data_IF_366054086814
#
_entry.id   IF_366054086814
#
_cell.length_a   1.000
_cell.length_b   1.000
_cell.length_c   1.000
_cell.angle_alpha   90.00
_cell.angle_beta   90.00
_cell.angle_gamma   90.00
#
_symmetry.space_group_name_H-M   'P 1'
#
loop_
_entity.id
_entity.type
_entity.pdbx_description
1 polymer ?
#
# COMPACT_ATOMS: atom_id res chain seq x y z
N UNK A 1 -28.12 -36.55 -9.85
CA UNK A 1 -28.08 -35.42 -11.17
C UNK A 1 -29.44 -34.42 -10.92
N UNK A 2 -28.94 -33.75 -9.65
CA UNK A 2 -29.49 -32.38 -9.81
C UNK A 2 -28.67 -31.31 -10.04
N UNK A 3 -28.91 -30.48 -10.90
CA UNK A 3 -27.91 -29.05 -11.41
C UNK A 3 -28.51 -27.89 -10.30
N UNK A 4 -27.00 -27.44 -9.52
CA UNK A 4 -27.03 -26.47 -8.62
C UNK A 4 -27.39 -25.17 -10.13
N UNK A 5 -28.22 -24.25 -10.33
CA UNK A 5 -28.60 -23.79 -10.79
C UNK A 5 -28.13 -22.41 -9.54
N UNK A 6 -26.90 -21.91 -9.79
CA UNK A 6 -26.95 -20.65 -8.87
C UNK A 6 -27.93 -19.30 -9.61
N UNK A 7 -29.10 -19.20 -8.70
CA UNK A 7 -29.62 -17.84 -9.29
C UNK A 7 -29.15 -16.95 -8.97
N UNK A 8 -29.16 -16.35 -10.07
CA UNK A 8 -28.18 -14.78 -10.35
C UNK A 8 -29.26 -14.04 -10.07
N UNK A 9 -30.49 -13.58 -9.47
CA UNK A 9 -30.82 -12.73 -9.16
C UNK A 9 -30.79 -12.78 -7.51
N UNK A 10 -30.62 -13.77 -6.92
CA UNK A 10 -29.95 -14.03 -5.87
C UNK A 10 -28.32 -13.69 -5.46
N UNK A 11 -27.68 -14.56 -6.32
CA UNK A 11 -26.12 -13.83 -6.11
C UNK A 11 -25.98 -12.16 -6.76
N UNK A 12 -26.24 -12.01 -7.68
CA UNK A 12 -26.45 -10.01 -7.79
C UNK A 12 -27.20 -9.03 -7.07
N UNK A 13 -27.87 -9.83 -5.96
CA UNK A 13 -28.69 -8.88 -4.83
C UNK A 13 -27.82 -8.85 -3.53
N UNK A 14 -27.28 -10.06 -3.45
CA UNK A 14 -25.84 -10.46 -2.15
C UNK A 14 -24.60 -9.26 -2.84
N UNK A 15 -24.23 -9.08 -4.33
CA UNK A 15 -23.29 -8.52 -4.69
C UNK A 15 -23.67 -6.91 -4.62
N UNK A 16 -25.06 -6.57 -5.02
CA UNK A 16 -25.21 -5.59 -4.81
C UNK A 16 -25.55 -4.93 -3.08
N UNK A 17 -25.91 -5.99 -2.83
CA UNK A 17 -25.73 -5.49 -0.87
C UNK A 17 -24.95 -5.27 -0.49
N UNK A 18 -23.58 -6.14 -0.83
CA UNK A 18 -22.45 -5.75 -0.53
C UNK A 18 -21.91 -4.13 -1.05
N UNK A 19 -21.56 -4.15 -2.19
CA UNK A 19 -21.72 -2.61 -2.95
C UNK A 19 -22.09 -1.51 -2.57
N UNK A 20 -23.60 -1.96 -2.04
CA UNK A 20 -24.68 -0.84 -2.24
C UNK A 20 -23.99 0.21 -0.80
N UNK A 21 -23.56 -1.18 0.87
CA UNK A 21 -22.90 -0.62 1.76
C UNK A 21 -21.53 0.23 1.78
N UNK A 22 -20.52 0.42 1.00
CA UNK A 22 -19.36 0.64 0.75
C UNK A 22 -19.38 2.12 1.10
N UNK A 23 -20.60 2.88 0.42
CA UNK A 23 -20.46 4.48 0.16
C UNK A 23 -20.83 5.25 1.75
N UNK A 24 -20.60 4.68 2.72
CA UNK A 24 -21.41 5.68 4.13
C UNK A 24 -20.19 5.21 5.47
N UNK A 25 -19.14 3.82 5.60
CA UNK A 25 -18.48 4.02 6.52
C UNK A 25 -17.04 3.55 6.64
N UNK A 26 -15.93 4.79 6.65
CA UNK A 26 -14.54 4.41 6.41
C UNK A 26 -13.91 3.63 7.71
N UNK A 27 -14.61 3.28 8.61
CA UNK A 27 -14.53 2.86 10.01
C UNK A 27 -14.91 1.32 9.62
N UNK A 28 -16.04 0.76 8.73
CA UNK A 28 -16.00 -0.64 9.27
C UNK A 28 -15.10 -0.86 8.09
N UNK A 29 -14.89 -0.82 7.06
CA UNK A 29 -14.22 -1.19 6.03
C UNK A 29 -12.65 -1.42 6.61
N UNK A 30 -12.33 -0.60 7.49
CA UNK A 30 -10.95 -0.83 7.84
C UNK A 30 -10.68 -2.38 9.18
N UNK A 31 -12.00 -2.35 9.94
CA UNK A 31 -12.12 -3.79 10.37
C UNK A 31 -11.91 -4.91 10.25
N UNK A 32 -12.66 -4.56 8.93
CA UNK A 32 -13.02 -6.06 8.30
C UNK A 32 -11.41 -6.30 6.79
N UNK A 33 -10.72 -5.80 6.94
CA UNK A 33 -9.07 -5.75 6.27
C UNK A 33 -8.81 -5.89 7.25
N UNK A 34 -8.52 -5.63 8.13
CA UNK A 34 -7.70 -6.22 9.90
C UNK A 34 -8.48 -7.41 10.15
N UNK A 35 -9.69 -8.13 9.70
CA UNK A 35 -9.55 -9.14 9.61
C UNK A 35 -9.57 -10.39 8.85
N UNK A 36 -9.60 -9.53 7.75
CA UNK A 36 -8.38 -10.45 5.94
C UNK A 36 -7.39 -10.74 6.64
N UNK A 37 -6.25 -9.79 6.58
CA UNK A 37 -4.86 -9.85 6.84
C UNK A 37 -4.59 -9.11 8.13
N UNK A 38 -4.83 -10.11 8.95
CA UNK A 38 -4.04 -10.24 10.23
C UNK A 38 -2.80 -9.72 10.54
N UNK A 39 -2.28 -10.56 9.79
CA UNK A 39 -0.50 -10.08 9.68
C UNK A 39 -0.13 -8.56 9.16
N UNK A 40 -1.03 -7.53 8.66
CA UNK A 40 -1.06 -6.61 8.40
C UNK A 40 -1.49 -5.39 9.77
N UNK A 41 -2.00 -6.04 10.64
CA UNK A 41 -2.40 -4.88 11.65
C UNK A 41 -2.21 -4.02 11.94
N UNK A 42 -1.05 -4.05 12.15
CA UNK A 42 0.18 -2.86 12.46
C UNK A 42 -0.34 -1.67 11.68
N UNK A 43 0.06 -2.15 10.71
CA UNK A 43 0.16 -1.31 9.10
C UNK A 43 -1.07 -0.13 9.26
N UNK A 44 -2.16 -1.08 9.19
CA UNK A 44 -3.52 -0.55 9.10
C UNK A 44 -3.82 -0.12 10.42
N UNK A 45 -3.29 -0.48 11.60
CA UNK A 45 -3.45 0.72 12.47
C UNK A 45 -2.72 1.93 12.73
N UNK A 46 -1.48 2.08 11.93
CA UNK A 46 -0.85 2.97 11.30
C UNK A 46 -1.59 4.14 10.46
N UNK A 47 -2.23 3.35 9.26
CA UNK A 47 -3.17 3.72 8.65
C UNK A 47 -3.96 4.91 9.10
N UNK A 48 -4.90 3.94 9.80
CA UNK A 48 -6.09 4.17 11.02
C UNK A 48 -5.43 5.48 11.82
N UNK A 49 -4.69 5.62 12.16
CA UNK A 49 -3.97 6.71 13.06
C UNK A 49 -3.80 8.36 12.03
N UNK A 50 -2.97 7.41 10.98
CA UNK A 50 -2.72 8.58 9.59
C UNK A 50 -3.96 9.72 9.38
N UNK A 51 -4.72 8.56 9.15
CA UNK A 51 -5.94 8.89 8.50
C UNK A 51 -6.98 9.89 9.48
N UNK A 52 -6.85 9.79 10.70
CA UNK A 52 -7.90 10.81 11.60
C UNK A 52 -7.63 12.22 11.11
N UNK A 53 -8.89 12.90 11.14
CA UNK A 53 -9.36 13.74 10.91
C UNK A 53 -8.12 14.82 11.75
N UNK A 54 -7.91 16.06 11.17
CA UNK A 54 -6.64 17.15 11.89
C UNK A 54 -7.89 18.08 13.00
N UNK A 55 -8.79 18.86 12.29
CA UNK A 55 -10.01 19.46 12.46
C UNK A 55 -10.33 20.00 14.21
N UNK A 56 -10.10 18.31 14.93
CA UNK A 56 -10.31 18.32 16.30
C UNK A 56 -9.00 18.37 17.28
N UNK A 57 -8.09 18.60 15.96
CA UNK A 57 -6.29 18.56 16.57
C UNK A 57 -6.34 19.99 17.64
N UNK A 58 -5.66 20.14 19.03
CA UNK A 58 -5.54 20.87 19.46
C UNK A 58 -4.41 21.46 18.63
N UNK A 59 -3.39 21.42 17.98
CA UNK A 59 -2.84 22.02 16.98
C UNK A 59 -2.15 22.16 15.68
N UNK A 60 -3.63 22.09 15.38
CA UNK A 60 -4.37 22.12 13.90
C UNK A 60 -3.74 24.02 13.17
N UNK A 61 -3.62 24.63 14.68
CA UNK A 61 -3.50 26.27 13.81
C UNK A 61 -2.23 26.37 13.34
N UNK A 62 -1.18 25.65 14.07
CA UNK A 62 0.01 25.34 13.34
C UNK A 62 0.02 25.06 12.47
N UNK A 63 -0.39 23.50 11.85
CA UNK A 63 -0.16 22.81 10.70
C UNK A 63 -0.43 23.52 9.71
N UNK A 64 -2.03 24.21 9.79
CA UNK A 64 -2.64 25.22 9.39
C UNK A 64 -1.51 26.22 8.22
N UNK A 65 -0.92 27.04 8.88
CA UNK A 65 0.00 27.78 9.27
C UNK A 65 1.24 27.61 8.19
N UNK A 66 1.98 26.34 8.62
CA UNK A 66 2.81 25.81 7.62
C UNK A 66 2.12 25.62 6.10
N UNK A 67 1.03 24.63 6.16
CA UNK A 67 0.11 24.08 5.01
C UNK A 67 -0.42 25.53 3.70
N UNK A 68 -1.47 26.77 4.63
CA UNK A 68 -1.60 27.38 4.00
C UNK A 68 -1.28 28.08 2.91
N UNK A 69 0.26 28.10 2.80
CA UNK A 69 0.80 28.86 1.95
C UNK A 69 0.91 27.86 0.83
N UNK A 70 0.44 27.21 1.07
CA UNK A 70 0.80 25.96 -0.55
C UNK A 70 -0.63 26.27 -1.32
N UNK A 71 -1.84 27.07 -0.31
CA UNK A 71 -2.96 27.20 -1.23
C UNK A 71 -3.15 28.17 -2.49
N UNK A 72 -2.04 29.38 -1.80
CA UNK A 72 -1.86 30.73 -2.52
C UNK A 72 -2.18 31.09 -4.13
N UNK A 73 -1.59 29.77 -4.99
CA UNK A 73 -2.39 29.87 -5.85
C UNK A 73 -3.16 28.85 -6.82
N UNK A 74 -3.90 27.88 -5.83
CA UNK A 74 -4.42 26.68 -6.09
C UNK A 74 -6.05 26.61 -6.08
N UNK A 75 -6.53 25.71 -7.32
CA UNK A 75 -8.49 25.87 -6.99
C UNK A 75 -8.64 24.37 -6.16
N UNK A 76 -9.91 24.01 -6.66
CA UNK A 76 -11.09 23.22 -5.60
C UNK A 76 -10.11 22.11 -5.61
N UNK A 77 -9.51 21.38 -6.61
CA UNK A 77 -8.84 19.97 -6.82
C UNK A 77 -7.71 20.07 -5.55
N UNK A 78 -7.42 21.01 -4.84
CA UNK A 78 -6.12 21.17 -3.78
C UNK A 78 -6.70 21.05 -2.63
N UNK A 79 -7.80 21.24 -2.34
CA UNK A 79 -8.52 21.17 -0.76
C UNK A 79 -8.09 19.74 -0.23
N UNK A 80 -8.13 18.79 -1.18
CA UNK A 80 -7.23 17.22 -0.74
C UNK A 80 -5.58 17.37 -0.07
N UNK A 81 -5.42 18.28 -0.96
CA UNK A 81 -3.41 18.58 -0.75
C UNK A 81 -3.25 19.28 0.36
N UNK A 82 -3.82 19.89 0.59
CA UNK A 82 -4.27 20.91 2.15
C UNK A 82 -4.74 19.97 3.50
N UNK A 83 -5.52 18.97 3.14
CA UNK A 83 -5.51 17.82 4.23
C UNK A 83 -4.86 16.73 4.24
N UNK A 84 -4.17 16.67 3.20
CA UNK A 84 -3.11 15.78 3.43
C UNK A 84 -1.86 16.04 3.86
N UNK A 85 -1.60 17.34 3.20
CA UNK A 85 -0.38 18.41 4.50
C UNK A 85 -0.76 18.32 5.51
N UNK A 86 -1.82 18.92 6.12
CA UNK A 86 -2.10 18.92 7.09
C UNK A 86 -2.02 17.74 8.09
N UNK A 87 -2.08 16.12 7.57
CA UNK A 87 -2.27 14.79 8.07
C UNK A 87 -0.90 14.27 7.99
N UNK A 88 0.13 14.61 7.04
CA UNK A 88 1.85 14.71 7.27
C UNK A 88 1.83 15.16 8.33
N UNK A 89 1.84 16.82 8.25
CA UNK A 89 2.86 17.61 9.43
C UNK A 89 2.29 17.23 10.92
N UNK A 90 0.71 16.55 10.97
CA UNK A 90 0.34 16.25 12.36
C UNK A 90 1.23 14.86 12.67
N UNK A 91 1.17 13.98 11.69
CA UNK A 91 1.83 12.85 12.06
C UNK A 91 3.26 12.82 12.30
N UNK A 92 4.30 13.40 11.44
CA UNK A 92 5.71 14.13 11.54
C UNK A 92 5.60 14.24 13.07
N UNK A 93 4.79 15.53 14.03
CA UNK A 93 4.32 15.02 14.99
C UNK A 93 5.95 15.77 15.92
N UNK A 94 6.36 17.24 15.07
CA UNK A 94 7.45 17.77 15.56
C UNK A 94 6.88 19.32 16.62
N UNK A 95 5.77 19.75 16.35
CA UNK A 95 5.16 20.75 16.86
C UNK A 95 4.80 20.58 18.55
N UNK A 96 4.77 21.36 19.35
CA UNK A 96 4.73 21.51 20.48
C UNK A 96 2.85 21.02 20.56
N UNK A 97 2.34 20.52 21.96
CA UNK A 97 3.17 20.19 23.34
C UNK A 97 4.09 19.27 22.94
N UNK A 98 3.39 17.91 22.87
CA UNK A 98 3.52 16.43 22.98
C UNK A 98 5.09 15.96 22.01
N UNK A 99 5.38 16.83 20.99
CA UNK A 99 6.75 16.04 20.27
C UNK A 99 6.82 14.69 20.32
N UNK A 100 5.92 14.18 19.58
CA UNK A 100 5.77 12.63 19.61
C UNK A 100 6.44 11.73 18.51
N UNK A 101 7.49 12.57 18.03
CA UNK A 101 8.34 12.47 17.01
C UNK A 101 9.34 11.90 17.62
N UNK A 102 9.34 12.25 18.77
CA UNK A 102 10.74 11.54 20.21
C UNK A 102 10.49 10.23 20.16
N UNK A 103 9.17 9.76 19.83
CA UNK A 103 8.77 8.46 20.27
C UNK A 103 8.56 7.49 18.70
N UNK A 104 9.12 8.01 17.93
CA UNK A 104 8.75 7.80 16.30
C UNK A 104 9.88 6.49 16.20
N UNK A 105 9.00 5.07 15.77
CA UNK A 105 10.27 3.91 15.70
C UNK A 105 10.33 3.78 13.77
N UNK A 106 11.50 3.22 13.41
CA UNK A 106 12.10 3.12 12.17
C UNK A 106 10.75 2.46 11.48
N UNK A 107 9.84 1.65 11.54
CA UNK A 107 8.57 1.10 11.51
C UNK A 107 7.48 2.14 11.63
N UNK A 108 7.47 2.88 12.34
CA UNK A 108 6.37 4.09 11.93
C UNK A 108 6.72 4.87 10.52
N UNK A 109 8.35 4.91 10.41
CA UNK A 109 8.25 5.85 9.30
C UNK A 109 8.13 5.21 7.90
N UNK A 110 8.55 3.92 7.65
CA UNK A 110 8.25 2.25 7.09
C UNK A 110 7.14 2.79 6.43
N UNK A 111 5.62 3.14 7.72
CA UNK A 111 4.38 2.56 7.42
C UNK A 111 4.08 4.21 6.88
N UNK A 112 4.63 5.45 7.35
CA UNK A 112 4.15 6.91 7.51
C UNK A 112 4.69 7.03 5.86
N UNK A 113 5.49 6.87 5.63
CA UNK A 113 6.30 6.62 3.78
C UNK A 113 5.36 6.01 2.76
N UNK A 114 4.94 4.95 3.06
CA UNK A 114 4.21 3.91 2.97
C UNK A 114 2.95 4.48 2.12
N UNK A 115 2.14 4.89 3.41
CA UNK A 115 0.96 5.82 3.68
C UNK A 115 0.88 6.82 2.72
N UNK A 116 2.11 7.71 2.87
CA UNK A 116 2.49 8.82 1.60
C UNK A 116 2.25 8.60 0.79
N UNK A 117 2.92 7.77 -0.07
CA UNK A 117 3.16 7.25 -1.37
C UNK A 117 1.65 6.88 -1.94
N UNK A 118 1.13 6.01 -1.28
CA UNK A 118 -0.45 5.82 -2.11
C UNK A 118 -1.01 6.85 -1.80
N UNK A 119 -1.12 7.61 -0.84
CA UNK A 119 -1.61 9.05 -1.21
C UNK A 119 -1.53 9.88 -2.33
N UNK A 120 -0.30 9.98 -2.02
CA UNK A 120 0.55 10.76 -3.31
C UNK A 120 -0.09 10.33 -4.91
N UNK A 121 -0.46 8.81 -4.76
CA UNK A 121 -0.64 8.62 -6.07
C UNK A 121 -2.41 8.38 -6.57
N UNK A 122 -3.11 8.62 -5.53
CA UNK A 122 -4.69 8.65 -5.64
C UNK A 122 -4.95 9.57 -5.72
N UNK A 123 -4.46 10.59 -4.74
CA UNK A 123 -4.88 11.76 -4.66
C UNK A 123 -3.82 12.69 -6.04
N UNK A 124 -3.20 12.27 -6.23
CA UNK A 124 -2.06 13.03 -7.66
C UNK A 124 -1.42 14.39 -7.05
N UNK A 125 -1.30 13.96 -5.43
CA UNK A 125 -0.10 15.35 -4.56
C UNK A 125 0.68 15.45 -4.94
N UNK A 126 1.45 16.91 -5.43
CA UNK A 126 2.95 17.02 -6.12
C UNK A 126 3.83 16.74 -5.03
N UNK A 127 4.64 16.08 -5.62
CA UNK A 127 6.05 15.76 -4.18
C UNK A 127 6.61 16.77 -3.60
N UNK A 128 6.09 17.83 -4.37
CA UNK A 128 6.47 19.23 -3.34
C UNK A 128 5.95 19.55 -2.09
N UNK A 129 4.49 19.20 -1.75
CA UNK A 129 4.32 19.88 -0.70
C UNK A 129 4.70 18.06 0.30
N UNK A 130 4.92 16.95 0.11
CA UNK A 130 5.75 16.13 0.82
C UNK A 130 6.94 16.59 1.29
N UNK A 131 7.65 16.88 -0.15
CA UNK A 131 9.09 17.20 0.59
C UNK A 131 9.20 18.61 1.31
N UNK A 132 8.09 19.55 1.17
CA UNK A 132 7.83 20.46 2.21
C UNK A 132 7.74 20.35 3.42
N UNK A 133 6.76 19.69 3.45
CA UNK A 133 6.70 18.99 5.26
C UNK A 133 7.35 18.36 5.90
N UNK A 134 8.02 17.09 5.01
CA UNK A 134 9.92 16.56 5.67
C UNK A 134 10.85 17.84 5.84
N UNK A 135 10.71 18.73 5.06
CA UNK A 135 12.02 20.12 5.09
C UNK A 135 11.82 21.03 6.49
N UNK A 136 10.47 21.11 7.09
CA UNK A 136 9.67 21.83 8.46
C UNK A 136 10.11 20.90 9.38
N UNK A 137 9.80 19.30 9.54
CA UNK A 137 10.02 18.40 10.23
C UNK A 137 11.37 18.57 10.37
N UNK A 138 12.21 18.70 9.63
CA UNK A 138 13.93 18.41 9.67
C UNK A 138 14.78 19.78 10.44
N UNK A 139 13.85 20.78 9.73
CA UNK A 139 14.54 22.14 10.47
C UNK A 139 14.21 22.59 11.88
N UNK A 140 12.92 22.05 12.33
CA UNK A 140 12.39 21.93 13.77
C UNK A 140 12.85 21.35 14.26
N UNK A 141 13.65 19.96 14.50
CA UNK A 141 14.52 18.97 14.97
C UNK A 141 16.06 19.50 14.66
N UNK A 142 16.32 19.91 13.66
CA UNK A 142 17.76 20.70 13.69
C UNK A 142 17.57 21.63 14.99
N UNK A 143 16.46 22.73 14.94
CA UNK A 143 16.28 23.72 15.58
C UNK A 143 16.53 23.14 17.30
N UNK A 144 15.99 21.51 17.55
CA UNK A 144 16.08 21.33 19.06
C UNK A 144 17.33 20.73 19.07
N UNK A 145 18.32 20.51 18.48
CA UNK A 145 19.36 19.88 18.37
C UNK A 145 19.31 18.37 18.67
N UNK A 146 18.45 17.80 18.02
CA UNK A 146 17.56 16.31 18.12
C UNK A 146 18.30 15.93 16.12
N UNK A 147 18.29 14.72 16.42
CA UNK A 147 18.47 13.85 15.33
C UNK A 147 17.15 13.58 14.60
N UNK A 148 16.50 13.77 12.85
CA UNK A 148 15.56 13.08 12.43
C UNK A 148 15.55 11.53 12.52
N UNK A 149 14.29 11.28 12.85
CA UNK A 149 13.78 10.07 13.06
C UNK A 149 13.13 9.29 12.29
N UNK A 150 12.88 10.23 11.25
CA UNK A 150 11.88 9.31 10.21
C UNK A 150 12.63 10.59 9.02
N UNK A 151 12.51 9.71 7.86
CA UNK A 151 13.24 10.56 6.25
C UNK A 151 12.20 10.30 5.25
N UNK A 152 11.65 11.42 4.40
CA UNK A 152 11.20 11.04 3.52
C UNK A 152 11.77 10.16 2.22
N UNK A 153 10.99 9.25 1.93
CA UNK A 153 11.60 8.35 1.01
C UNK A 153 11.01 8.49 -0.46
N UNK A 154 11.31 8.82 -1.71
CA UNK A 154 11.01 9.04 -2.94
C UNK A 154 10.58 7.68 -3.75
N UNK A 155 9.57 6.67 -3.44
CA UNK A 155 9.50 5.67 -4.39
C UNK A 155 10.03 5.79 -5.85
N UNK A 156 9.61 6.76 -6.15
CA UNK A 156 9.26 6.76 -8.04
C UNK A 156 10.93 7.02 -8.33
N UNK A 157 11.83 8.13 -7.33
CA UNK A 157 13.03 8.07 -7.56
C UNK A 157 13.86 6.67 -7.69
N UNK A 158 13.85 6.32 -6.81
CA UNK A 158 14.36 5.13 -6.21
C UNK A 158 13.93 3.83 -6.46
N UNK A 159 12.78 3.44 -6.76
CA UNK A 159 12.55 2.07 -7.42
C UNK A 159 11.31 2.31 -8.94
N UNK A 160 12.05 0.94 -9.61
CA UNK A 160 11.38 0.59 -10.79
C UNK A 160 9.94 -0.17 -10.40
N UNK A 161 8.78 0.64 -11.04
CA UNK A 161 7.21 0.15 -10.13
C UNK A 161 7.25 -0.02 -8.48
N UNK A 162 7.31 0.84 -7.79
CA UNK A 162 7.44 0.94 -6.57
C UNK A 162 6.21 0.06 -5.59
N UNK A 163 4.80 0.24 -6.60
CA UNK A 163 3.64 -0.28 -5.58
C UNK A 163 3.62 -1.36 -5.45
N UNK A 164 4.75 -2.28 -5.99
CA UNK A 164 5.46 -3.82 -6.50
C UNK A 164 6.36 -4.04 -5.54
N UNK A 165 7.14 -3.41 -5.40
CA UNK A 165 8.51 -3.20 -4.61
C UNK A 165 7.60 -2.76 -2.67
N UNK A 166 7.12 -2.03 -2.55
CA UNK A 166 5.96 -1.56 -1.27
C UNK A 166 5.15 -3.04 -0.75
N UNK A 167 4.73 -3.85 -2.08
CA UNK A 167 4.21 -5.14 -1.49
C UNK A 167 5.02 -6.39 -0.97
N UNK A 168 6.41 -6.27 -1.63
CA UNK A 168 7.52 -7.31 -1.39
C UNK A 168 8.04 -6.68 -0.11
N UNK A 169 8.14 -5.67 0.38
CA UNK A 169 8.58 -4.86 1.74
C UNK A 169 7.27 -5.16 2.84
N UNK A 170 6.06 -5.04 2.61
CA UNK A 170 5.47 -5.05 3.70
C UNK A 170 5.00 -6.83 3.75
N UNK A 171 5.01 -7.66 3.07
CA UNK A 171 5.57 -9.59 2.72
C UNK A 171 7.11 -9.55 4.03
N UNK A 172 8.26 -8.83 3.97
CA UNK A 172 9.32 -9.28 3.96
C UNK A 172 9.29 -8.96 5.80
N UNK A 173 8.62 -7.58 6.19
CA UNK A 173 8.35 -6.77 7.20
C UNK A 173 7.38 -7.71 8.14
N UNK A 174 6.46 -8.54 7.77
CA UNK A 174 5.75 -8.94 7.91
C UNK A 174 5.69 -10.66 8.18
N UNK A 175 7.09 -11.30 7.73
CA UNK A 175 6.77 -12.61 7.30
C UNK A 175 6.79 -13.68 8.52
N UNK A 176 7.78 -13.24 9.63
CA UNK A 176 7.39 -13.79 11.00
C UNK A 176 5.89 -14.02 11.32
N UNK A 177 4.87 -13.10 10.90
CA UNK A 177 3.56 -13.63 11.15
C UNK A 177 2.90 -14.22 9.93
N UNK A 178 3.46 -13.99 9.34
CA UNK A 178 2.87 -14.84 8.39
C UNK A 178 3.35 -16.12 8.17
N UNK A 179 4.35 -16.74 8.49
CA UNK A 179 4.94 -17.71 8.80
C UNK A 179 4.23 -18.79 10.05
N UNK A 180 3.86 -18.00 11.38
CA UNK A 180 3.43 -18.14 12.22
C UNK A 180 1.44 -18.63 11.78
N UNK A 181 1.07 -17.95 10.76
CA UNK A 181 -0.58 -18.36 10.25
C UNK A 181 -0.23 -19.94 9.65
N UNK A 182 0.66 -19.60 8.42
CA UNK A 182 1.04 -21.33 7.63
C UNK A 182 1.31 -21.97 8.67
N UNK A 183 2.35 -21.57 9.60
CA UNK A 183 2.20 -23.15 10.35
C UNK A 183 1.34 -23.51 11.06
N UNK A 184 0.71 -22.95 12.06
CA UNK A 184 -0.47 -23.12 13.00
C UNK A 184 -1.42 -23.30 12.64
N UNK A 185 -1.84 -23.49 11.34
CA UNK A 185 -2.94 -23.62 10.60
C UNK A 185 -3.45 -24.60 9.54
N UNK A 186 -2.29 -25.66 9.64
CA UNK A 186 -1.76 -26.45 8.37
C UNK A 186 -2.26 -27.82 8.65
N UNK A 187 -2.76 -27.95 9.66
CA UNK A 187 -3.89 -29.41 9.69
C UNK A 187 -5.13 -29.12 8.62
N UNK A 188 -5.27 -29.94 8.53
CA UNK A 188 -6.46 -29.92 7.26
C UNK A 188 -8.15 -29.38 7.93
N UNK A 189 -8.00 -29.92 8.98
CA UNK A 189 -9.13 -28.98 10.09
C UNK A 189 -9.02 -27.82 10.52
N UNK A 190 -7.79 -27.54 10.70
CA UNK A 190 -7.98 -26.21 11.04
C UNK A 190 -7.14 -24.74 10.13
N UNK A 191 -7.08 -25.16 8.56
CA UNK A 191 -7.57 -24.44 7.98
C UNK A 191 -8.50 -23.35 7.88
N UNK A 192 -8.45 -22.01 8.57
CA UNK A 192 -9.57 -21.14 8.60
C UNK A 192 -8.99 -19.86 7.09
N UNK A 193 -9.80 -18.90 7.62
CA UNK A 193 -9.44 -17.84 6.41
C UNK A 193 -8.15 -16.94 6.48
N UNK A 194 -7.58 -17.04 7.35
CA UNK A 194 -6.05 -15.79 7.74
C UNK A 194 -5.31 -17.21 7.15
N UNK A 195 -5.37 -18.67 7.10
CA UNK A 195 -4.35 -19.29 6.47
C UNK A 195 -4.53 -19.26 4.93
N UNK A 196 -5.63 -19.43 4.44
CA UNK A 196 -5.81 -18.25 3.09
C UNK A 196 -5.33 -17.12 2.92
N UNK A 197 -5.88 -16.05 3.34
CA UNK A 197 -4.95 -15.46 3.17
C UNK A 197 -3.50 -15.19 3.09
N UNK A 198 -2.93 -15.49 4.11
CA UNK A 198 -1.18 -15.77 4.08
C UNK A 198 -0.68 -16.52 2.84
N UNK A 199 -1.87 -17.51 2.70
CA UNK A 199 -1.21 -18.37 0.97
C UNK A 199 -1.50 -17.55 -0.01
N UNK A 200 -2.55 -16.75 -0.13
CA UNK A 200 -2.55 -16.10 -1.29
C UNK A 200 -1.75 -14.71 -1.09
N UNK A 201 -1.48 -14.21 -0.37
CA UNK A 201 -0.87 -13.08 -0.43
C UNK A 201 0.64 -13.78 -0.61
N UNK A 202 1.36 -14.64 -0.40
CA UNK A 202 2.75 -15.19 -0.16
C UNK A 202 2.29 -15.71 -1.47
N UNK A 203 1.74 -16.14 -2.80
CA UNK A 203 1.65 -16.72 -3.81
C UNK A 203 1.27 -15.36 -4.62
N UNK A 204 0.96 -13.83 -4.33
CA UNK A 204 0.98 -12.88 -4.94
C UNK A 204 2.10 -12.13 -4.93
N UNK A 205 3.05 -12.36 -3.81
CA UNK A 205 4.60 -11.98 -3.87
C UNK A 205 5.28 -12.63 -4.36
N UNK A 206 5.09 -13.83 -4.63
CA UNK A 206 5.78 -14.54 -5.75
C UNK A 206 5.80 -14.34 -7.20
N UNK A 207 4.91 -14.11 -7.50
CA UNK A 207 4.00 -13.56 -9.03
C UNK A 207 4.54 -12.11 -9.02
N UNK A 208 5.35 -11.65 -8.49
CA UNK A 208 5.13 -10.46 -8.20
C UNK A 208 6.93 -9.98 -8.24
N UNK A 209 7.41 -10.94 -7.47
CA UNK A 209 8.70 -10.89 -7.51
C UNK A 209 9.39 -11.23 -8.73
N UNK A 210 9.02 -12.52 -9.28
CA UNK A 210 9.27 -13.01 -10.73
C UNK A 210 9.20 -12.07 -12.22
N UNK A 211 8.06 -11.67 -11.75
CA UNK A 211 7.70 -10.44 -12.83
C UNK A 211 9.14 -9.64 -12.75
N UNK A 212 8.98 -9.06 -11.97
CA UNK A 212 10.09 -7.75 -11.57
C UNK A 212 11.37 -8.34 -11.94
N UNK A 213 12.09 -9.12 -11.06
CA UNK A 213 13.01 -10.16 -11.85
C UNK A 213 13.62 -10.46 -13.40
N UNK A 214 12.54 -10.56 -13.39
CA UNK A 214 12.95 -10.78 -15.27
C UNK A 214 12.88 -9.59 -15.81
N UNK A 215 11.88 -8.69 -15.59
CA UNK A 215 12.09 -7.61 -15.95
C UNK A 215 12.86 -7.03 -15.88
N UNK A 216 13.93 -6.51 -14.15
CA UNK A 216 14.40 -5.37 -14.20
C UNK A 216 15.62 -5.82 -13.96
N UNK A 217 16.29 -7.18 -13.87
CA UNK A 217 17.52 -7.91 -12.85
C UNK A 217 17.88 -9.05 -13.74
N UNK A 218 16.98 -9.36 -14.23
CA UNK A 218 17.53 -10.59 -15.44
C UNK A 218 19.19 -10.31 -16.13
N UNK A 219 19.66 -10.95 -16.99
CA UNK A 219 20.54 -10.84 -18.66
C UNK A 219 21.06 -9.50 -18.12
N UNK A 220 21.78 -9.60 -16.96
CA UNK A 220 22.39 -8.17 -16.63
C UNK A 220 22.11 -6.77 -16.69
N UNK A 221 20.63 -7.24 -16.19
CA UNK A 221 20.02 -5.58 -16.36
C UNK A 221 20.18 -5.03 -14.93
N UNK A 222 20.71 -5.85 -13.90
CA UNK A 222 21.35 -6.01 -12.49
C UNK A 222 22.04 -4.85 -12.65
N UNK A 223 23.39 -4.52 -13.58
CA UNK A 223 24.18 -4.10 -13.96
C UNK A 223 23.92 -2.97 -13.79
N UNK A 224 21.97 -1.95 -14.63
CA UNK A 224 22.09 -0.94 -14.50
C UNK A 224 21.85 -0.04 -13.68
N UNK A 225 22.13 0.79 -13.73
CA UNK A 225 22.30 1.39 -12.19
C UNK A 225 20.38 1.92 -11.72
N UNK A 226 19.94 2.09 -12.62
CA UNK A 226 18.52 2.40 -12.36
C UNK A 226 17.66 1.12 -11.57
N UNK A 227 18.08 0.16 -12.41
CA UNK A 227 17.28 -0.99 -11.56
C UNK A 227 18.11 -1.73 -9.98
N UNK A 228 19.24 -1.31 -9.80
CA UNK A 228 20.41 -1.41 -8.69
C UNK A 228 19.44 -1.36 -7.30
N UNK A 229 18.70 -0.61 -7.18
CA UNK A 229 17.74 -0.49 -5.57
C UNK A 229 16.65 -1.40 -5.63
N UNK A 230 16.19 -1.16 -7.51
CA UNK A 230 14.68 -2.42 -7.21
C UNK A 230 15.23 -4.07 -7.10
N UNK A 231 16.61 -4.27 -7.62
CA UNK A 231 16.91 -5.54 -7.45
C UNK A 231 17.67 -5.51 -6.50
N UNK A 232 18.28 -4.67 -5.56
CA UNK A 232 18.91 -5.03 -4.20
C UNK A 232 16.99 -5.33 -3.31
N UNK A 233 16.01 -4.62 -3.32
CA UNK A 233 15.12 -4.82 -2.91
C UNK A 233 14.21 -6.36 -3.52
N UNK A 234 14.57 -6.65 -4.65
CA UNK A 234 14.15 -7.88 -4.75
C UNK A 234 14.88 -9.37 -4.22
N UNK A 235 16.24 -8.99 -4.22
CA UNK A 235 17.12 -9.98 -3.40
C UNK A 235 16.91 -10.04 -1.73
N UNK A 236 16.61 -8.97 -1.21
CA UNK A 236 16.15 -9.29 0.21
C UNK A 236 15.11 -9.58 0.67
N UNK A 237 13.86 -9.35 -0.78
CA UNK A 237 12.25 -10.36 -0.61
C UNK A 237 12.91 -12.13 -0.60
N UNK A 238 13.70 -11.98 -1.74
CA UNK A 238 13.97 -13.49 -2.09
C UNK A 238 14.90 -14.30 -0.87
N UNK A 239 15.96 -13.31 -0.07
CA UNK A 239 16.50 -14.28 1.00
C UNK A 239 15.67 -14.45 2.41
N UNK A 240 14.84 -13.25 2.92
CA UNK A 240 13.99 -13.41 3.36
C UNK A 240 12.57 -14.60 3.42
N UNK A 241 12.52 -14.67 2.13
CA UNK A 241 11.33 -15.63 1.70
C UNK A 241 12.16 -17.26 1.26
N UNK A 242 13.25 -17.08 1.36
CA UNK A 242 14.13 -18.33 1.19
C UNK A 242 14.82 -19.36 2.59
N UNK A 243 15.11 -18.41 3.45
CA UNK A 243 15.71 -18.72 4.88
C UNK A 243 14.13 -18.85 5.67
N UNK A 244 13.19 -18.06 5.41
CA UNK A 244 12.16 -18.13 6.57
C UNK A 244 11.57 -19.43 6.00
N UNK A 245 11.42 -19.87 4.83
CA UNK A 245 10.71 -20.95 4.33
C UNK A 245 11.28 -22.53 3.70
N UNK A 246 12.69 -22.16 3.67
CA UNK A 246 13.45 -23.32 3.47
C UNK A 246 14.25 -23.84 5.22
N UNK A 247 14.37 -22.97 5.64
CA UNK A 247 14.89 -23.59 7.73
C UNK A 247 13.92 -24.18 7.95
N UNK A 248 12.56 -23.91 8.16
CA UNK A 248 11.72 -24.60 8.74
C UNK A 248 10.64 -25.51 7.99
N UNK A 249 10.76 -26.87 7.96
CA UNK A 249 10.00 -27.95 7.75
C UNK A 249 8.75 -27.98 6.57
N UNK A 250 7.62 -28.25 6.82
CA UNK A 250 6.69 -28.56 5.70
C UNK A 250 6.35 -27.20 4.85
N UNK A 251 6.83 -26.28 5.22
CA UNK A 251 6.07 -24.89 4.54
C UNK A 251 6.66 -25.09 3.17
N UNK A 252 7.53 -25.78 2.38
CA UNK A 252 7.59 -26.02 0.77
C UNK A 252 6.83 -26.01 0.33
N UNK A 253 5.70 -27.03 1.45
CA UNK A 253 4.44 -27.98 0.73
C UNK A 253 3.13 -26.83 0.66
N UNK A 254 3.54 -25.59 1.33
CA UNK A 254 2.20 -24.62 1.38
C UNK A 254 2.40 -23.54 0.32
N UNK A 255 3.13 -23.24 0.14
CA UNK A 255 3.78 -21.66 -0.61
C UNK A 255 4.47 -22.30 -2.08
N UNK A 256 4.45 -21.42 -2.50
CA UNK A 256 4.86 -21.39 -4.15
C UNK A 256 6.57 -21.22 -4.29
N UNK A 257 7.35 -22.17 -4.55
CA UNK A 257 8.74 -22.20 -5.11
C UNK A 257 9.40 -21.00 -5.70
N UNK A 258 10.19 -19.97 -5.73
CA UNK A 258 10.32 -18.90 -6.28
C UNK A 258 10.93 -19.47 -7.86
N UNK A 259 11.66 -20.46 -7.41
CA UNK A 259 12.46 -20.95 -9.05
C UNK A 259 11.17 -22.01 -9.97
N UNK A 260 10.45 -22.37 -9.18
CA UNK A 260 9.21 -23.17 -9.67
C UNK A 260 8.42 -22.32 -11.06
N UNK A 261 8.62 -22.68 -12.19
CA UNK A 261 7.58 -22.57 -13.22
C UNK A 261 6.11 -22.94 -13.02
N UNK A 262 5.46 -23.44 -11.81
CA UNK A 262 4.34 -23.50 -11.42
C UNK A 262 3.28 -22.77 -11.14
N UNK A 263 2.21 -22.84 -11.81
CA UNK A 263 1.24 -21.94 -11.44
C UNK A 263 1.03 -22.05 -9.84
N UNK A 264 0.11 -21.21 -9.29
CA UNK A 264 -0.35 -20.75 -7.84
C UNK A 264 -0.66 -22.24 -7.31
N UNK A 265 -0.09 -22.60 -5.87
CA UNK A 265 -0.57 -23.73 -5.11
C UNK A 265 -1.34 -23.26 -4.36
N UNK A 266 -2.96 -23.48 -4.68
CA UNK A 266 -3.99 -22.94 -3.57
C UNK A 266 -3.84 -24.58 -2.54
N UNK A 267 -3.14 -24.89 -1.90
CA UNK A 267 -3.10 -25.75 -0.38
C UNK A 267 -4.34 -25.83 0.07
N UNK A 268 -5.81 -26.25 -0.57
CA UNK A 268 -6.45 -26.31 0.17
C UNK A 268 -7.46 -25.05 0.34
N UNK A 269 -6.90 -23.99 -0.35
CA UNK A 269 -7.92 -22.44 -0.14
C UNK A 269 -8.90 -22.80 -1.74
N UNK A 270 -10.35 -22.15 -1.32
CA UNK A 270 -10.71 -21.77 -2.57
C UNK A 270 -10.24 -20.47 -3.58
N UNK A 271 -9.38 -20.55 -4.67
CA UNK A 271 -9.15 -19.51 -5.33
C UNK A 271 -10.29 -18.33 -5.71
N UNK A 272 -11.60 -18.30 -4.74
CA UNK A 272 -12.62 -17.28 -4.77
C UNK A 272 -12.44 -16.66 -3.25
N UNK A 273 -11.56 -17.15 -2.68
CA UNK A 273 -11.85 -16.33 -1.10
C UNK A 273 -10.47 -15.04 -1.11
N UNK A 274 -10.05 -14.33 -1.85
CA UNK A 274 -9.24 -12.88 -2.17
C UNK A 274 -10.07 -11.82 -2.87
N UNK A 275 -11.07 -11.46 -2.61
CA UNK A 275 -11.85 -10.72 -3.07
C UNK A 275 -11.42 -9.21 -2.44
N UNK A 276 -10.85 -8.87 -1.26
CA UNK A 276 -10.01 -7.52 -1.26
C UNK A 276 -9.05 -7.35 -1.79
N UNK A 277 -8.15 -7.74 -2.59
CA UNK A 277 -6.98 -6.86 -3.10
C UNK A 277 -7.25 -6.34 -5.06
N UNK A 278 -8.34 -7.18 -5.13
CA UNK A 278 -9.19 -6.86 -6.57
C UNK A 278 -9.86 -5.69 -6.26
N UNK A 279 -10.36 -5.37 -5.13
CA UNK A 279 -11.15 -3.80 -5.07
C UNK A 279 -10.19 -2.79 -5.11
N UNK A 280 -8.98 -3.07 -4.31
CA UNK A 280 -7.74 -2.05 -4.42
C UNK A 280 -7.03 -1.98 -5.45
N UNK A 281 -7.06 -3.15 -6.71
CA UNK A 281 -6.63 -2.47 -7.75
C UNK A 281 -7.53 -2.20 -8.80
N UNK A 282 -9.25 -2.76 -8.73
CA UNK A 282 -9.95 -1.95 -9.60
C UNK A 282 -9.99 -0.32 -9.41
N UNK A 283 -9.75 -0.22 -8.21
CA UNK A 283 -10.42 1.52 -8.03
C UNK A 283 -8.98 2.11 -8.25
N UNK A 284 -7.95 1.76 -8.07
CA UNK A 284 -6.69 2.47 -8.96
C UNK A 284 -7.01 2.10 -10.47
N UNK A 285 -7.24 1.05 -11.04
CA UNK A 285 -7.70 0.85 -12.30
C UNK A 285 -8.67 1.56 -13.59
N UNK A 286 -9.79 1.78 -12.24
CA UNK A 286 -10.99 2.64 -12.83
C UNK A 286 -10.70 4.20 -13.29
N UNK A 287 -9.89 4.70 -12.63
CA UNK A 287 -9.45 6.40 -12.84
C UNK A 287 -8.80 6.40 -14.04
N UNK A 288 -8.15 5.23 -14.60
CA UNK A 288 -7.19 5.49 -15.49
C UNK A 288 -7.42 5.78 -17.39
N UNK A 289 -9.27 4.89 -16.84
CA UNK A 289 -9.98 4.84 -18.33
C UNK A 289 -10.89 5.93 -18.64
N UNK A 290 -10.65 7.32 -17.78
CA UNK A 290 -11.32 8.35 -18.24
C UNK A 290 -10.78 9.34 -19.22
N UNK A 291 -9.51 9.07 -19.62
CA UNK A 291 -8.75 9.97 -20.67
C UNK A 291 -8.86 9.40 -21.87
N UNK A 292 -10.06 9.50 -21.97
CA UNK A 292 -10.10 9.59 -24.06
C UNK A 292 -11.45 10.33 -24.49
N UNK A 293 -11.40 11.51 -24.17
CA UNK A 293 -12.58 12.61 -25.25
C UNK A 293 -12.41 13.76 -24.79
N UNK A 294 -11.42 15.10 -26.32
CA UNK A 294 -12.10 15.03 -26.96
C UNK A 294 -11.21 16.36 -27.44
N UNK A 295 -10.53 16.41 -28.17
CA UNK A 295 -9.63 17.52 -28.70
C UNK A 295 -10.12 18.77 -29.29
N UNK A 296 -10.15 19.99 -29.24
CA UNK A 296 -11.36 21.03 -29.89
C UNK A 296 -10.82 21.09 -31.47
N UNK A 297 -11.75 20.71 -32.27
CA UNK A 297 -11.75 20.87 -33.66
C UNK A 297 -11.03 22.00 -34.01
N UNK A 298 -10.08 22.43 -35.12
CA UNK A 298 -9.16 23.38 -35.86
C UNK A 298 -10.31 23.71 -36.59
N UNK A 299 -10.83 24.84 -36.50
CA UNK A 299 -11.88 25.85 -37.62
C UNK A 299 -10.71 25.62 -38.53
N UNK A 300 -10.97 25.54 -39.84
CA UNK A 300 -10.68 25.93 -41.35
C UNK A 300 -11.50 26.55 -41.88
N UNK A 301 -11.11 27.72 -42.14
CA UNK A 301 -11.43 28.76 -42.78
C UNK A 301 -11.39 28.80 -44.21
N UNK A 302 -11.88 28.43 -45.68
CA UNK A 302 -11.80 28.69 -46.40
C UNK A 302 -13.12 29.03 -47.43
N UNK A 303 -13.09 30.11 -48.15
CA UNK A 303 -13.97 30.49 -49.22
C UNK A 303 -15.48 30.35 -49.19
N UNK A 304 -15.57 31.99 -49.23
CA UNK A 304 -17.03 32.62 -50.14
C UNK A 304 -16.60 34.34 -49.80
#
# INVERSE_FOLDING_TARGET
MSDNIIDIAEWQRKVRAYFCFCKKFYVLDILNIIQMYPFLEELWGSYHKFNKPVDDDENARFYKVFCNPFIENLGEKEKDHINFCLKIVRNLGHYPPDYNFLSFKTEDCVNLNYWIYYSMKKHKIPEYVITGCFDDYNNAIRGMNQRPRCSFFSYDTNYNEPINIIKLQNFYHNVKTIYDILIRESAPKERNSQYCYAQSYANECVKIYRYMHDKFCSHKKDEIKENQNTCFELNTFYNTYTQILYIKDDIKNKIPDLASKGNEKYFGCSADESPALQELIKESGRELGMRTASGPEHGSVSNG
#
